data_IF_435395834225
#
_entry.id   IF_435395834225
#
_cell.length_a   1.000
_cell.length_b   1.000
_cell.length_c   1.000
_cell.angle_alpha   90.00
_cell.angle_beta   90.00
_cell.angle_gamma   90.00
#
_symmetry.space_group_name_H-M   'P 1'
#
loop_
_entity.id
_entity.type
_entity.pdbx_description
1 polymer ?
#
# COMPACT_ATOMS: atom_id res chain seq x y z
N UNK A 1 2.37 34.31 -58.96
CA UNK A 1 2.23 32.45 -58.61
C UNK A 1 2.69 32.58 -57.22
N UNK A 2 1.87 32.46 -56.91
CA UNK A 2 1.03 32.86 -55.12
C UNK A 2 0.30 33.20 -54.29
N UNK A 3 -1.05 33.53 -55.36
CA UNK A 3 -2.53 33.07 -54.90
C UNK A 3 -3.40 31.36 -54.48
N UNK A 4 -1.94 30.93 -54.86
CA UNK A 4 -2.77 29.30 -54.81
C UNK A 4 -2.40 28.59 -53.45
N UNK A 5 -1.68 29.15 -52.86
CA UNK A 5 -0.65 28.05 -51.75
C UNK A 5 -1.87 28.79 -50.39
N UNK A 6 -2.66 30.27 -50.67
CA UNK A 6 -3.18 30.49 -49.61
C UNK A 6 -4.71 30.09 -49.38
N UNK A 7 -5.24 29.11 -50.27
CA UNK A 7 -6.58 28.81 -50.25
C UNK A 7 -7.07 27.28 -49.54
N UNK A 8 -5.91 26.87 -49.83
CA UNK A 8 -5.56 25.02 -49.09
C UNK A 8 -5.75 25.43 -47.60
N UNK A 9 -4.96 26.47 -47.09
CA UNK A 9 -5.04 26.55 -45.37
C UNK A 9 -5.87 27.08 -44.85
N UNK A 10 -6.75 27.72 -45.02
CA UNK A 10 -8.14 27.90 -45.12
C UNK A 10 -9.63 27.04 -44.39
N UNK A 11 -9.32 26.31 -45.69
CA UNK A 11 -9.98 24.73 -46.30
C UNK A 11 -9.75 23.72 -45.12
N UNK A 12 -8.98 23.38 -44.24
CA UNK A 12 -8.71 22.58 -43.33
C UNK A 12 -9.60 23.60 -41.46
N UNK A 13 -9.29 25.06 -41.80
CA UNK A 13 -10.12 25.60 -40.50
C UNK A 13 -11.44 25.82 -40.84
N UNK A 14 -12.25 25.74 -41.67
CA UNK A 14 -13.21 25.41 -41.91
C UNK A 14 -13.92 23.88 -41.62
N UNK A 15 -13.50 23.15 -42.23
CA UNK A 15 -13.80 21.61 -41.61
C UNK A 15 -14.01 21.51 -40.36
N UNK A 16 -13.07 21.97 -39.67
CA UNK A 16 -13.00 21.88 -38.15
C UNK A 16 -14.48 22.67 -37.18
N UNK A 17 -14.26 23.63 -37.93
CA UNK A 17 -15.22 24.58 -37.13
C UNK A 17 -17.17 24.34 -37.78
N UNK A 18 -16.87 23.70 -38.95
CA UNK A 18 -18.46 22.93 -39.45
C UNK A 18 -18.82 21.97 -39.03
N UNK A 19 -17.99 21.23 -37.97
CA UNK A 19 -18.90 20.27 -37.22
C UNK A 19 -19.23 21.16 -35.49
N UNK A 20 -19.02 21.93 -35.09
CA UNK A 20 -19.98 22.47 -34.20
C UNK A 20 -21.18 22.92 -33.86
N UNK A 21 -22.12 22.47 -34.80
CA UNK A 21 -23.57 22.68 -35.15
C UNK A 21 -24.25 21.56 -34.52
N UNK A 22 -24.11 20.48 -33.63
CA UNK A 22 -25.00 20.09 -32.47
C UNK A 22 -25.98 20.90 -31.61
N UNK A 23 -26.58 21.41 -31.67
CA UNK A 23 -27.28 21.79 -30.90
C UNK A 23 -28.29 21.02 -30.26
N UNK A 24 -27.42 20.44 -29.20
CA UNK A 24 -28.25 19.56 -28.27
C UNK A 24 -28.87 20.08 -26.52
N UNK A 25 -29.83 20.79 -27.32
CA UNK A 25 -30.77 20.97 -25.93
C UNK A 25 -30.79 20.31 -25.20
N UNK A 26 -29.83 20.22 -23.67
CA UNK A 26 -29.60 19.84 -22.92
C UNK A 26 -30.91 20.27 -21.53
N UNK A 27 -32.11 19.52 -21.64
CA UNK A 27 -33.43 19.47 -21.09
C UNK A 27 -32.69 19.41 -19.07
N UNK A 28 -32.85 20.78 -18.63
CA UNK A 28 -31.90 21.09 -16.90
C UNK A 28 -33.71 19.75 -16.35
N UNK A 29 -33.30 19.01 -16.25
CA UNK A 29 -34.37 18.74 -15.48
C UNK A 29 -33.99 18.87 -13.97
N UNK A 30 -34.83 19.68 -13.34
CA UNK A 30 -34.67 19.98 -12.07
C UNK A 30 -34.55 18.75 -11.36
N UNK A 31 -33.63 18.96 -10.03
CA UNK A 31 -33.10 17.79 -9.18
C UNK A 31 -34.28 17.70 -7.89
N UNK A 32 -34.97 15.92 -8.36
CA UNK A 32 -35.89 15.46 -7.83
C UNK A 32 -34.89 15.75 -6.07
N UNK A 33 -35.69 15.84 -5.16
CA UNK A 33 -35.65 15.69 -3.44
C UNK A 33 -34.91 14.27 -3.41
N UNK A 34 -33.70 14.09 -3.08
CA UNK A 34 -33.46 12.99 -2.58
C UNK A 34 -33.50 12.87 -1.25
N UNK A 35 -34.23 11.89 -1.00
CA UNK A 35 -34.44 11.74 0.49
C UNK A 35 -33.37 10.58 0.68
N UNK A 36 -32.50 11.30 1.69
CA UNK A 36 -31.68 10.73 2.93
C UNK A 36 -31.98 9.49 3.25
N UNK A 37 -32.05 8.61 3.16
CA UNK A 37 -32.30 7.36 3.98
C UNK A 37 -30.86 7.11 5.34
N UNK A 38 -31.45 7.24 6.35
CA UNK A 38 -30.16 6.97 7.38
C UNK A 38 -29.41 6.10 7.32
N UNK A 39 -28.55 5.58 7.12
CA UNK A 39 -27.44 4.63 6.90
C UNK A 39 -27.54 3.71 8.34
N UNK A 40 -28.01 2.91 8.12
CA UNK A 40 -28.60 1.98 9.53
C UNK A 40 -27.60 1.40 10.33
N UNK A 41 -27.40 1.49 11.36
CA UNK A 41 -26.51 1.11 12.68
C UNK A 41 -25.83 -0.13 12.01
N UNK A 42 -24.10 0.19 12.19
CA UNK A 42 -23.30 -0.73 12.11
C UNK A 42 -23.91 -1.70 12.57
N UNK A 43 -24.13 -2.89 12.15
CA UNK A 43 -24.29 -4.22 12.84
C UNK A 43 -22.79 -4.64 13.17
N UNK A 44 -22.34 -4.90 14.45
CA UNK A 44 -20.91 -5.50 15.26
C UNK A 44 -21.21 -6.53 14.24
N UNK A 45 -20.65 -6.55 13.12
CA UNK A 45 -20.05 -8.21 12.38
C UNK A 45 -19.74 -8.90 13.66
N UNK A 46 -20.17 -9.87 13.97
CA UNK A 46 -19.77 -10.81 15.34
C UNK A 46 -18.90 -11.38 14.70
N UNK A 47 -17.52 -11.26 15.26
CA UNK A 47 -16.42 -12.21 15.57
C UNK A 47 -16.68 -13.33 14.69
N UNK A 48 -16.02 -13.41 13.78
CA UNK A 48 -16.44 -15.12 12.46
C UNK A 48 -15.61 -15.76 13.40
N UNK A 49 -16.02 -16.46 14.23
CA UNK A 49 -15.19 -17.80 15.28
C UNK A 49 -15.16 -19.03 14.01
N UNK A 50 -13.82 -18.88 13.93
CA UNK A 50 -13.25 -20.21 13.11
C UNK A 50 -13.42 -21.42 14.24
N UNK A 51 -14.36 -22.03 13.55
CA UNK A 51 -14.65 -23.48 14.54
C UNK A 51 -13.90 -24.54 12.95
N UNK A 52 -13.67 -25.62 13.31
CA UNK A 52 -12.87 -26.75 12.58
C UNK A 52 -11.37 -26.30 12.25
N UNK A 53 -10.34 -26.10 13.15
CA UNK A 53 -9.12 -26.58 12.92
C UNK A 53 -8.82 -28.31 12.93
N UNK A 54 -9.16 -28.82 11.83
CA UNK A 54 -8.16 -30.29 12.50
C UNK A 54 -6.90 -30.36 12.16
N UNK A 55 -6.08 -30.40 13.24
CA UNK A 55 -4.95 -31.34 13.41
C UNK A 55 -4.36 -32.31 12.62
N UNK A 56 -3.68 -31.74 11.13
CA UNK A 56 -3.21 -32.92 10.25
C UNK A 56 -2.25 -33.24 10.41
N UNK A 57 -1.59 -33.04 11.70
CA UNK A 57 -0.02 -34.03 11.77
C UNK A 57 -0.69 -35.31 11.97
N UNK A 58 0.14 -35.90 10.90
CA UNK A 58 1.00 -37.32 11.02
C UNK A 58 2.22 -37.26 12.04
N UNK A 59 2.11 -37.46 13.03
CA UNK A 59 3.05 -38.21 14.06
C UNK A 59 3.64 -38.97 13.28
N UNK A 60 5.04 -39.59 12.87
CA UNK A 60 5.87 -40.19 12.40
C UNK A 60 6.13 -41.05 13.17
N UNK A 61 5.36 -42.30 12.77
CA UNK A 61 5.32 -43.92 14.02
C UNK A 61 7.29 -43.98 13.74
N UNK A 62 7.81 -44.30 14.82
CA UNK A 62 9.46 -44.75 15.12
C UNK A 62 8.80 -45.79 14.67
N UNK A 63 10.11 -46.56 13.46
CA UNK A 63 10.22 -48.13 13.61
C UNK A 63 10.33 -48.75 14.17
N UNK A 64 9.89 -49.68 14.74
CA UNK A 64 9.95 -51.08 15.48
C UNK A 64 11.07 -51.50 15.09
N UNK A 65 12.93 -51.26 16.04
CA UNK A 65 13.53 -51.72 15.75
C UNK A 65 13.23 -52.90 16.59
N UNK A 66 13.85 -53.95 16.29
CA UNK A 66 13.73 -55.29 16.88
C UNK A 66 14.64 -55.41 17.84
N UNK A 67 14.70 -55.45 19.15
CA UNK A 67 15.39 -55.14 20.21
C UNK A 67 16.04 -56.85 20.14
N UNK A 68 17.60 -56.88 19.65
CA UNK A 68 18.69 -58.04 20.25
C UNK A 68 18.07 -58.68 21.75
N UNK A 69 18.56 -59.80 21.76
CA UNK A 69 18.10 -60.19 23.62
C UNK A 69 19.75 -59.57 23.83
N UNK A 70 19.29 -58.61 25.08
CA UNK A 70 20.30 -58.35 26.07
C UNK A 70 20.76 -59.37 26.70
N UNK A 71 21.65 -59.65 26.80
CA UNK A 71 22.57 -59.97 28.13
C UNK A 71 22.44 -59.65 28.71
N UNK A 72 22.31 -60.77 30.09
CA UNK A 72 22.42 -60.22 31.98
C UNK A 72 23.37 -59.77 31.76
N UNK A 73 23.60 -58.33 32.26
CA UNK A 73 24.51 -57.78 33.29
C UNK A 73 24.35 -57.73 34.53
N UNK A 74 25.39 -58.51 34.67
CA UNK A 74 26.12 -58.35 36.44
C UNK A 74 25.19 -57.51 37.20
N UNK A 75 23.90 -57.98 38.29
CA UNK A 75 23.07 -57.28 38.83
C UNK A 75 24.45 -56.15 39.74
N UNK A 76 24.78 -55.29 39.73
CA UNK A 76 24.98 -54.11 40.51
C UNK A 76 23.79 -53.66 41.38
N UNK A 77 24.39 -54.22 42.84
CA UNK A 77 23.39 -53.66 43.84
C UNK A 77 23.37 -51.68 43.97
N UNK A 78 21.87 -51.16 42.84
CA UNK A 78 22.25 -50.32 43.59
C UNK A 78 22.10 -50.05 44.84
N UNK A 79 22.89 -49.39 45.23
CA UNK A 79 22.50 -48.66 46.25
C UNK A 79 22.09 -47.15 45.58
N UNK A 80 21.26 -46.62 46.42
CA UNK A 80 21.59 -45.14 46.13
C UNK A 80 23.06 -44.53 46.13
N UNK A 81 22.82 -44.50 44.64
CA UNK A 81 24.33 -43.07 44.58
C UNK A 81 23.69 -41.62 44.96
N UNK A 82 24.26 -40.95 45.75
CA UNK A 82 23.72 -39.68 45.96
C UNK A 82 23.94 -38.75 44.88
N UNK A 83 23.02 -38.82 43.52
CA UNK A 83 22.40 -38.10 42.86
C UNK A 83 23.22 -36.55 43.10
N UNK A 84 24.05 -36.26 42.63
CA UNK A 84 24.63 -35.41 43.04
C UNK A 84 23.98 -34.18 41.44
N UNK A 85 22.97 -33.82 41.59
CA UNK A 85 22.02 -32.93 40.77
C UNK A 85 23.39 -31.66 40.49
N UNK A 86 23.21 -32.06 39.08
CA UNK A 86 24.73 -30.86 38.52
C UNK A 86 23.17 -30.09 38.20
N UNK A 87 23.76 -29.27 39.04
CA UNK A 87 22.79 -27.64 38.91
C UNK A 87 23.03 -27.11 36.96
N UNK A 88 22.20 -27.67 36.53
CA UNK A 88 22.86 -26.71 34.97
C UNK A 88 22.45 -25.22 35.60
N UNK A 89 23.66 -24.46 34.96
CA UNK A 89 24.25 -23.43 34.90
C UNK A 89 22.91 -22.31 34.47
N UNK A 90 21.72 -21.38 34.97
CA UNK A 90 21.10 -20.47 34.20
C UNK A 90 21.54 -20.26 33.10
N UNK A 91 21.38 -20.65 32.01
CA UNK A 91 21.15 -19.24 30.95
C UNK A 91 21.44 -17.94 31.10
N UNK A 92 22.37 -16.62 30.93
CA UNK A 92 21.70 -15.60 31.08
C UNK A 92 19.97 -15.14 30.23
N UNK A 93 19.53 -14.56 30.66
CA UNK A 93 18.39 -14.24 29.96
C UNK A 93 18.65 -13.50 29.09
N UNK A 94 17.78 -13.78 27.84
CA UNK A 94 18.15 -12.84 26.74
C UNK A 94 17.57 -11.53 26.77
N UNK A 95 18.22 -10.22 27.25
CA UNK A 95 17.88 -9.40 26.43
C UNK A 95 16.83 -9.21 25.17
N UNK A 96 16.11 -8.30 25.51
CA UNK A 96 14.90 -8.25 24.32
C UNK A 96 15.74 -7.30 23.32
N UNK A 97 16.26 -7.29 22.44
CA UNK A 97 16.51 -6.95 21.54
C UNK A 97 15.69 -5.24 21.15
N UNK A 98 16.18 -4.21 21.05
CA UNK A 98 14.92 -2.81 21.08
C UNK A 98 14.88 -3.44 19.42
N UNK A 99 13.28 -2.73 19.64
CA UNK A 99 12.37 -3.08 18.28
C UNK A 99 12.67 -1.58 17.33
N UNK A 100 14.03 -1.73 16.93
CA UNK A 100 14.15 -1.17 15.05
C UNK A 100 12.92 -0.36 14.62
N UNK A 101 11.92 0.28 15.14
CA UNK A 101 10.82 0.40 14.43
C UNK A 101 11.47 1.69 12.89
N UNK A 102 11.02 1.34 11.92
CA UNK A 102 11.50 1.94 10.65
C UNK A 102 9.86 2.88 10.47
N UNK A 103 9.89 3.72 11.20
CA UNK A 103 8.76 5.15 11.16
C UNK A 103 8.62 5.72 9.86
N UNK A 104 8.04 5.94 8.83
CA UNK A 104 7.78 6.87 7.59
C UNK A 104 7.09 7.96 8.03
N UNK A 105 7.76 9.23 7.52
CA UNK A 105 6.72 10.53 7.96
C UNK A 105 6.61 11.02 6.18
N UNK A 106 5.65 11.25 6.44
CA UNK A 106 5.12 12.02 5.03
C UNK A 106 4.19 13.27 5.03
N UNK A 107 5.25 14.14 4.74
CA UNK A 107 4.55 15.67 4.77
C UNK A 107 3.88 16.26 3.36
N UNK A 108 2.59 17.17 3.44
CA UNK A 108 2.09 17.29 2.32
C UNK A 108 1.69 18.60 2.19
N UNK A 109 2.13 19.53 1.27
CA UNK A 109 2.42 21.10 0.99
C UNK A 109 1.62 21.40 0.10
N UNK A 110 0.21 21.97 -0.34
CA UNK A 110 -0.34 22.75 -1.53
C UNK A 110 0.73 23.42 -1.62
N UNK A 111 0.46 23.84 -3.49
CA UNK A 111 1.17 24.64 -3.92
C UNK A 111 0.19 25.23 -5.25
N UNK A 112 0.68 26.68 -5.85
CA UNK A 112 -0.29 26.90 -6.43
C UNK A 112 -0.67 26.07 -8.17
N UNK A 113 -1.72 26.85 -8.27
CA UNK A 113 -2.49 25.86 -9.32
C UNK A 113 -2.93 24.75 -8.94
N UNK A 114 -3.44 24.46 -7.54
CA UNK A 114 -3.71 22.97 -7.42
C UNK A 114 -2.84 21.90 -7.41
N UNK A 115 -1.31 22.23 -7.27
CA UNK A 115 -0.21 21.27 -6.79
C UNK A 115 0.04 20.59 -5.54
N UNK A 116 0.78 19.71 -5.26
CA UNK A 116 0.80 19.29 -4.22
C UNK A 116 2.17 18.93 -4.20
N UNK A 117 3.29 19.21 -2.71
CA UNK A 117 4.77 18.92 -2.86
C UNK A 117 4.59 17.92 -1.96
N UNK A 118 5.25 16.73 -1.87
CA UNK A 118 4.84 15.36 -1.16
C UNK A 118 6.68 15.30 -0.64
N UNK A 119 6.41 15.31 0.77
CA UNK A 119 7.93 15.18 1.09
C UNK A 119 8.45 13.88 2.01
N UNK A 120 8.69 12.65 1.67
CA UNK A 120 8.47 11.97 2.37
C UNK A 120 10.07 11.59 3.03
N UNK A 121 9.99 10.92 4.32
CA UNK A 121 11.16 10.47 5.03
C UNK A 121 11.26 9.09 5.52
N UNK A 122 11.74 8.61 5.38
CA UNK A 122 11.52 7.03 5.76
C UNK A 122 13.15 6.56 5.85
N UNK A 123 14.27 7.20 6.84
CA UNK A 123 15.62 6.88 7.12
C UNK A 123 15.96 5.24 7.57
N UNK A 124 15.16 4.46 7.37
CA UNK A 124 15.63 2.75 7.22
C UNK A 124 15.62 2.42 5.72
N UNK A 125 15.02 2.73 4.92
CA UNK A 125 14.92 2.59 3.52
C UNK A 125 14.70 3.52 2.69
N UNK A 126 16.44 3.48 2.39
CA UNK A 126 17.09 4.09 1.49
C UNK A 126 17.16 3.47 0.27
N UNK A 127 17.41 3.93 -1.11
CA UNK A 127 17.32 3.33 -2.44
C UNK A 127 15.80 2.51 -2.79
N UNK A 128 14.98 2.97 -1.42
CA UNK A 128 13.97 2.17 -1.86
C UNK A 128 13.05 2.63 -2.35
N UNK A 129 12.38 1.26 -3.34
CA UNK A 129 11.05 1.36 -4.12
C UNK A 129 10.07 1.74 -3.52
N UNK A 130 8.80 2.84 -3.65
CA UNK A 130 7.38 2.62 -3.47
C UNK A 130 6.69 3.12 -4.45
N UNK A 131 5.41 2.94 -3.92
CA UNK A 131 4.13 3.32 -4.95
C UNK A 131 3.50 4.42 -3.87
N UNK A 132 3.16 5.55 -4.69
CA UNK A 132 2.25 6.49 -4.44
C UNK A 132 0.49 6.33 -5.04
N UNK A 133 -0.09 6.10 -4.15
CA UNK A 133 -1.62 6.21 -4.53
C UNK A 133 -2.27 7.25 -3.85
N UNK A 134 -3.05 7.90 -5.04
CA UNK A 134 -3.84 9.29 -5.03
C UNK A 134 -4.73 9.12 -5.88
N UNK A 135 -6.12 8.99 -5.87
CA UNK A 135 -7.57 9.42 -5.97
C UNK A 135 -7.30 8.62 -7.46
N UNK A 136 -6.78 7.36 -7.53
CA UNK A 136 -6.48 6.36 -8.47
C UNK A 136 -5.51 6.77 -9.39
N UNK A 137 -4.72 7.41 -9.23
CA UNK A 137 -3.64 7.44 -10.05
C UNK A 137 -2.48 7.19 -8.85
N UNK A 138 -1.60 6.00 -9.62
CA UNK A 138 -0.30 4.97 -8.79
C UNK A 138 0.86 5.47 -9.52
N UNK A 139 1.49 6.37 -8.61
CA UNK A 139 3.12 6.86 -9.13
C UNK A 139 4.16 6.03 -8.42
N UNK A 140 4.93 5.37 -9.10
CA UNK A 140 6.42 4.44 -8.55
C UNK A 140 7.28 5.37 -8.41
N UNK A 141 8.62 5.72 -7.66
CA UNK A 141 9.30 6.55 -6.86
C UNK A 141 10.14 5.87 -6.17
N UNK A 142 11.39 6.09 -6.01
CA UNK A 142 12.74 5.63 -5.38
C UNK A 142 13.10 6.71 -4.18
N UNK A 143 13.46 6.41 -2.76
CA UNK A 143 14.11 6.73 -1.97
C UNK A 143 15.57 7.50 -2.51
N UNK A 144 16.22 8.36 -2.06
CA UNK A 144 17.42 8.27 -2.00
C UNK A 144 18.49 8.05 -0.73
N UNK A 145 19.73 7.83 -1.28
CA UNK A 145 20.37 6.94 -0.45
C UNK A 145 20.70 7.86 1.54
N UNK A 146 19.90 8.46 1.82
CA UNK A 146 19.02 8.76 3.05
C UNK A 146 17.44 8.75 3.27
N UNK A 147 16.86 8.10 2.49
CA UNK A 147 15.86 7.38 2.55
C UNK A 147 14.50 8.71 2.52
N UNK A 148 14.64 9.72 1.57
CA UNK A 148 14.36 10.72 1.38
C UNK A 148 13.53 10.90 -0.04
N UNK A 149 12.58 11.46 -0.03
CA UNK A 149 11.86 11.50 -1.58
C UNK A 149 11.03 12.70 -1.50
N UNK A 150 11.39 13.84 -2.49
CA UNK A 150 10.48 14.65 -3.01
C UNK A 150 9.78 14.52 -4.30
N UNK A 151 8.44 14.52 -4.42
CA UNK A 151 7.72 15.04 -5.19
C UNK A 151 6.61 15.74 -5.61
N UNK A 152 6.04 16.09 -6.62
CA UNK A 152 5.14 17.45 -7.16
C UNK A 152 4.38 16.70 -7.88
N UNK A 153 2.82 16.62 -7.31
CA UNK A 153 1.68 16.10 -7.77
C UNK A 153 0.50 16.92 -8.13
N UNK A 154 -0.35 16.60 -8.83
CA UNK A 154 -1.40 17.41 -8.95
C UNK A 154 -2.91 16.53 -8.17
N UNK A 155 -3.13 18.17 -7.34
CA UNK A 155 -4.02 17.32 -6.83
C UNK A 155 -5.77 17.13 -7.31
N UNK A 156 -6.21 15.84 -7.01
CA UNK A 156 -7.39 15.26 -7.37
C UNK A 156 -8.51 15.20 -6.88
N UNK A 157 -8.77 16.02 -5.54
CA UNK A 157 -9.78 16.21 -5.22
C UNK A 157 -9.32 17.29 -3.98
N UNK A 158 -10.44 17.95 -3.21
CA UNK A 158 -10.22 19.40 -2.62
C UNK A 158 -9.28 18.86 -1.12
N UNK A 159 -9.32 17.85 -0.59
CA UNK A 159 -8.45 17.05 0.35
C UNK A 159 -8.39 15.96 0.20
N UNK A 160 -7.48 15.88 -0.94
CA UNK A 160 -6.92 14.55 -1.49
C UNK A 160 -5.89 13.76 0.02
N UNK A 161 -5.93 12.12 -0.26
CA UNK A 161 -5.58 10.96 0.38
C UNK A 161 -3.99 11.07 -0.34
N UNK A 162 -2.70 11.13 0.50
CA UNK A 162 -1.78 10.40 -0.38
C UNK A 162 -1.59 9.41 0.31
N UNK A 163 -1.14 8.16 -0.15
CA UNK A 163 -0.83 6.82 0.50
C UNK A 163 0.48 6.71 -0.24
N UNK A 164 1.57 6.66 0.99
CA UNK A 164 2.72 5.75 0.22
C UNK A 164 3.00 4.15 0.63
N UNK A 165 3.07 2.89 -0.32
CA UNK A 165 3.52 1.85 0.32
C UNK A 165 4.81 1.31 -0.70
N UNK A 166 5.18 0.58 0.68
CA UNK A 166 6.71 0.13 0.19
C UNK A 166 6.42 -1.56 -0.07
N UNK A 167 7.43 -1.55 -0.53
CA UNK A 167 7.15 -3.24 -0.86
C UNK A 167 7.43 -4.05 0.54
N UNK A 168 7.93 -4.45 1.60
CA UNK A 168 7.76 -4.22 2.77
C UNK A 168 6.53 -4.56 3.47
N UNK A 169 5.07 -3.77 3.08
CA UNK A 169 4.05 -3.59 3.74
C UNK A 169 4.37 -2.57 4.44
N UNK A 170 4.92 -1.17 4.84
CA UNK A 170 5.39 -0.13 5.50
C UNK A 170 5.07 0.87 4.83
N UNK A 171 4.74 2.11 5.20
CA UNK A 171 4.29 3.01 4.21
C UNK A 171 3.79 4.05 5.03
N UNK A 172 3.28 5.36 4.41
CA UNK A 172 3.27 6.38 5.51
C UNK A 172 1.87 6.73 4.33
N UNK A 173 0.71 7.72 5.26
CA UNK A 173 -0.52 8.39 5.09
C UNK A 173 -1.08 9.75 4.97
N UNK A 174 -0.95 10.49 4.79
CA UNK A 174 -1.19 12.02 4.77
C UNK A 174 -2.17 12.78 3.80
N UNK A 175 -2.89 13.61 4.24
CA UNK A 175 -3.26 14.55 3.64
C UNK A 175 -3.33 15.71 3.83
N UNK A 176 -4.03 16.89 3.18
CA UNK A 176 -4.06 18.51 2.73
C UNK A 176 -5.34 19.06 2.54
N UNK A 177 -5.54 20.28 2.68
CA UNK A 177 -6.46 21.12 2.32
C UNK A 177 -6.08 21.53 0.88
N UNK A 178 -6.71 21.91 -0.45
CA UNK A 178 -6.25 22.07 -1.13
C UNK A 178 -7.31 23.30 -2.04
N UNK A 179 -7.16 24.31 -1.71
CA UNK A 179 -8.39 25.24 -1.91
C UNK A 179 -8.62 25.91 -2.73
N UNK A 180 -7.36 25.82 -3.94
CA UNK A 180 -7.39 26.27 -5.11
C UNK A 180 -7.95 25.15 -5.65
N UNK A 181 -8.47 24.22 -5.49
CA UNK A 181 -8.46 22.62 -6.29
C UNK A 181 -9.84 23.12 -7.39
N UNK A 182 -10.88 23.97 -6.30
CA UNK A 182 -12.56 24.29 -7.37
C UNK A 182 -11.61 25.21 -8.51
N UNK A 183 -10.49 25.65 -9.04
CA UNK A 183 -10.13 26.40 -10.16
C UNK A 183 -9.91 25.17 -11.15
N UNK A 184 -9.75 24.48 -11.30
CA UNK A 184 -8.94 23.74 -12.12
C UNK A 184 -9.51 22.59 -12.54
N UNK A 185 -10.63 22.02 -13.31
CA UNK A 185 -10.55 20.79 -14.49
C UNK A 185 -9.64 19.93 -14.55
N UNK A 186 -9.09 18.95 -13.85
CA UNK A 186 -7.93 17.90 -13.95
C UNK A 186 -8.13 16.40 -14.87
N UNK A 187 -7.97 16.18 -15.62
CA UNK A 187 -7.52 14.98 -16.34
C UNK A 187 -6.16 14.42 -16.44
N UNK A 188 -5.68 13.34 -15.90
CA UNK A 188 -4.45 12.52 -15.13
C UNK A 188 -4.99 11.32 -16.53
N UNK A 189 -3.76 10.85 -17.53
CA UNK A 189 -3.89 10.00 -17.94
C UNK A 189 -2.15 9.03 -17.42
N UNK A 190 -2.31 7.48 -17.21
CA UNK A 190 -1.46 7.16 -16.93
C UNK A 190 -1.74 5.72 -17.58
N UNK A 191 -0.43 4.96 -18.47
CA UNK A 191 -0.17 3.93 -19.54
C UNK A 191 0.91 3.43 -18.68
N UNK A 192 0.94 2.15 -19.02
CA UNK A 192 2.10 1.32 -19.03
C UNK A 192 2.82 0.52 -20.38
N UNK A 193 3.88 0.21 -20.48
CA UNK A 193 4.44 -0.19 -21.41
C UNK A 193 5.45 0.79 -22.44
N UNK A 194 6.10 0.46 -23.28
CA UNK A 194 6.94 1.58 -24.50
C UNK A 194 6.42 2.76 -25.35
N UNK A 195 5.18 2.00 -25.57
CA UNK A 195 4.75 2.63 -26.54
C UNK A 195 3.55 4.30 -25.50
N UNK A 196 4.05 4.23 -24.38
CA UNK A 196 3.17 5.03 -23.19
C UNK A 196 1.89 3.61 -23.11
#
# INVERSE_FOLDING_TARGET
>A
MGVATLAIALAAAQYMQSHAGGSSAVNHAKPAPVTTTPLGKAETLGRLAVSDVTLTSALPSAPRVAQKPVSPLPAVASGPAPEKQTTLPTLPSEEKAPALTCEQQLNVTPLAAAMVRLELSAHCLANERFTLHHNGLMVTAITDDEGRSDLIVPALSAEPVFIVAFMNGEGAVATAKVPEFTQYDRVVVQWKGQSG
#
